data_IF_898065394356
#
_entry.id   IF_898065394356
#
_cell.length_a   1.000
_cell.length_b   1.000
_cell.length_c   1.000
_cell.angle_alpha   90.00
_cell.angle_beta   90.00
_cell.angle_gamma   90.00
#
_symmetry.space_group_name_H-M   'P 1'
#
loop_
_entity.id
_entity.type
_entity.pdbx_description
1 polymer ?
#
# COMPACT_ATOMS: atom_id res chain seq x y z
N UNK A 1 -9.02 -16.67 -3.81
CA UNK A 1 -9.24 -15.98 -4.79
C UNK A 1 -10.81 -16.45 -5.16
N UNK A 2 -11.69 -17.63 -5.07
CA UNK A 2 -12.64 -17.79 -5.04
C UNK A 2 -13.63 -16.58 -4.78
N UNK A 3 -13.55 -16.16 -3.75
CA UNK A 3 -13.98 -15.16 -3.19
C UNK A 3 -14.09 -13.81 -3.64
N UNK A 4 -12.95 -13.48 -4.34
CA UNK A 4 -12.52 -12.15 -4.97
C UNK A 4 -13.36 -11.96 -6.83
N UNK A 5 -13.60 -13.41 -7.15
CA UNK A 5 -14.18 -13.82 -8.52
C UNK A 5 -15.52 -13.71 -8.10
N UNK A 6 -16.38 -14.48 -7.24
CA UNK A 6 -17.73 -13.88 -6.92
C UNK A 6 -18.29 -12.40 -6.63
N UNK A 7 -17.29 -11.66 -5.95
CA UNK A 7 -17.23 -10.46 -6.08
C UNK A 7 -17.15 -9.37 -7.39
N UNK A 8 -16.35 -9.48 -7.95
CA UNK A 8 -16.86 -9.26 -9.50
C UNK A 8 -17.99 -9.78 -10.28
N UNK A 9 -18.06 -11.24 -10.08
CA UNK A 9 -19.43 -11.50 -10.18
C UNK A 9 -20.69 -11.26 -10.19
N UNK A 10 -20.40 -10.58 -9.08
CA UNK A 10 -21.47 -9.54 -8.55
C UNK A 10 -21.37 -8.24 -9.00
N UNK A 11 -20.41 -7.67 -9.77
CA UNK A 11 -20.47 -6.40 -10.49
C UNK A 11 -19.43 -5.38 -9.67
N UNK A 12 -18.86 -6.04 -8.46
CA UNK A 12 -18.56 -5.00 -7.38
C UNK A 12 -16.44 -5.08 -7.77
N UNK A 13 -15.79 -3.96 -7.47
CA UNK A 13 -15.03 -3.25 -7.51
C UNK A 13 -13.88 -4.39 -6.48
N UNK A 14 -12.68 -4.78 -6.89
CA UNK A 14 -12.20 -5.48 -6.33
C UNK A 14 -10.88 -4.44 -5.07
N UNK A 15 -10.89 -4.37 -4.20
CA UNK A 15 -9.78 -4.04 -3.20
C UNK A 15 -8.93 -5.40 -2.67
N UNK A 16 -7.79 -5.55 -2.95
CA UNK A 16 -7.30 -6.22 -2.45
C UNK A 16 -5.38 -6.51 -2.84
N UNK A 17 -5.07 -6.09 -1.74
CA UNK A 17 -3.55 -6.61 -1.69
C UNK A 17 -2.84 -6.97 -0.36
N UNK A 18 -1.68 -6.21 0.11
CA UNK A 18 -1.11 -6.86 1.23
C UNK A 18 -0.35 -6.20 1.83
N UNK A 19 0.04 -6.73 3.09
CA UNK A 19 1.42 -6.07 4.48
C UNK A 19 2.08 -6.85 4.53
N UNK A 20 3.29 -5.95 4.22
CA UNK A 20 4.53 -5.86 4.32
C UNK A 20 5.75 -5.97 5.51
N UNK A 21 6.52 -6.53 5.85
CA UNK A 21 7.12 -6.08 6.64
C UNK A 21 6.68 -7.34 8.12
N UNK A 22 6.27 -8.44 7.60
CA UNK A 22 5.95 -9.83 8.52
C UNK A 22 7.24 -10.23 8.67
N UNK A 23 8.55 -10.29 8.51
CA UNK A 23 9.78 -10.86 8.11
C UNK A 23 9.90 -12.23 7.15
N UNK A 24 8.86 -11.36 5.71
CA UNK A 24 8.80 -12.21 4.20
C UNK A 24 10.26 -11.98 3.80
N UNK A 25 10.71 -13.19 3.17
CA UNK A 25 11.12 -12.89 1.98
C UNK A 25 10.97 -11.81 1.19
N UNK A 26 12.05 -11.22 0.16
CA UNK A 26 11.64 -10.38 -1.07
C UNK A 26 11.32 -11.41 -2.04
N UNK A 27 11.27 -12.68 -2.30
CA UNK A 27 10.37 -13.54 -2.83
C UNK A 27 8.94 -13.50 -3.21
N UNK A 28 8.56 -13.93 -1.46
CA UNK A 28 7.15 -13.34 -1.17
C UNK A 28 6.98 -12.40 -1.19
N UNK A 29 7.51 -11.40 -1.23
CA UNK A 29 6.67 -9.93 -1.93
C UNK A 29 6.69 -10.02 -3.31
N UNK A 30 7.36 -10.65 -4.01
CA UNK A 30 7.49 -10.73 -5.91
C UNK A 30 6.54 -11.74 -5.66
N UNK A 31 5.93 -12.80 -5.47
CA UNK A 31 5.33 -13.85 -5.54
C UNK A 31 3.72 -12.91 -5.30
N UNK A 32 3.86 -12.18 -4.40
CA UNK A 32 2.31 -10.95 -3.80
C UNK A 32 1.57 -10.58 -4.92
N UNK A 33 3.13 -9.81 -5.67
CA UNK A 33 3.07 -9.00 -6.66
C UNK A 33 2.11 -9.23 -7.87
N UNK A 34 2.79 -10.78 -8.20
CA UNK A 34 2.83 -11.41 -9.12
C UNK A 34 1.31 -12.33 -9.31
N UNK A 35 0.55 -12.94 -8.24
CA UNK A 35 -0.53 -13.00 -7.83
C UNK A 35 -1.73 -12.06 -7.74
N UNK A 36 -1.38 -11.04 -7.65
CA UNK A 36 -2.53 -9.92 -7.75
C UNK A 36 -2.74 -9.26 -9.53
N UNK A 37 -1.08 -9.10 -10.02
CA UNK A 37 -1.39 -9.26 -10.82
C UNK A 37 -1.50 -10.02 -11.88
N UNK A 38 -1.58 -11.32 -12.20
CA UNK A 38 -2.15 -12.48 -12.61
C UNK A 38 -4.03 -12.72 -12.55
N UNK A 39 -4.37 -11.62 -11.68
CA UNK A 39 -5.84 -11.93 -11.90
C UNK A 39 -6.30 -11.08 -12.85
N UNK A 40 -7.56 -11.62 -13.43
CA UNK A 40 -8.17 -11.27 -14.72
C UNK A 40 -9.86 -11.07 -14.66
N UNK A 41 -10.04 -9.34 -14.81
CA UNK A 41 -9.00 -8.71 -14.52
C UNK A 41 -8.14 -8.11 -12.95
N UNK A 42 -6.93 -8.04 -13.06
CA UNK A 42 -6.20 -6.99 -11.53
C UNK A 42 -6.98 -6.54 -10.91
N UNK A 43 -6.60 -6.19 -9.25
CA UNK A 43 -7.93 -5.86 -8.50
C UNK A 43 -8.00 -4.06 -8.99
N UNK A 44 -9.17 -3.50 -8.50
CA UNK A 44 -9.14 -1.82 -8.95
C UNK A 44 -8.28 -1.36 -8.32
N UNK A 45 -8.04 -1.94 -7.14
CA UNK A 45 -7.31 -1.31 -5.77
C UNK A 45 -6.39 -2.70 -5.24
N UNK A 46 -5.26 -1.78 -5.27
CA UNK A 46 -3.98 -2.57 -4.29
C UNK A 46 -3.53 -2.19 -3.16
N UNK A 47 -4.02 -1.81 -2.27
CA UNK A 47 -3.37 -1.25 -0.57
C UNK A 47 -1.94 -2.08 -0.53
N UNK A 48 -0.86 -1.64 -0.78
CA UNK A 48 0.12 -1.67 -0.06
C UNK A 48 0.50 -1.17 1.60
N UNK A 49 0.63 -1.85 2.49
CA UNK A 49 0.70 -1.52 3.89
C UNK A 49 1.37 -2.00 4.53
N UNK A 50 2.64 -0.90 5.31
CA UNK A 50 3.64 -1.19 6.00
C UNK A 50 2.99 -1.66 7.18
N UNK A 51 3.71 -2.65 8.02
CA UNK A 51 3.36 -3.24 9.07
C UNK A 51 3.02 -2.27 10.18
N UNK A 52 2.55 -1.82 11.18
CA UNK A 52 1.99 -1.29 12.19
C UNK A 52 2.67 -2.41 13.50
N UNK A 53 3.62 -2.36 14.42
CA UNK A 53 3.61 -2.92 15.03
C UNK A 53 2.89 -2.72 16.58
N UNK A 54 2.64 -3.64 17.15
CA UNK A 54 1.68 -3.05 18.59
C UNK A 54 2.64 -4.16 19.18
N UNK A 55 2.96 -3.38 20.76
CA UNK A 55 3.06 -4.06 21.59
C UNK A 55 2.63 -5.38 22.54
N UNK A 56 2.99 -5.99 23.22
CA UNK A 56 2.88 -7.69 23.27
C UNK A 56 1.63 -8.33 22.07
N UNK A 57 2.30 -8.03 20.60
CA UNK A 57 1.57 -9.17 19.68
C UNK A 57 2.50 -9.60 19.19
N UNK A 58 2.60 -11.21 18.73
CA UNK A 58 3.69 -11.83 17.78
C UNK A 58 4.83 -11.21 17.12
N UNK A 59 4.13 -10.16 16.11
CA UNK A 59 5.10 -9.48 15.73
C UNK A 59 5.59 -8.12 16.32
N UNK A 60 5.78 -7.52 17.78
CA UNK A 60 6.38 -7.00 18.41
C UNK A 60 7.88 -7.01 17.96
N UNK A 61 8.63 -6.09 17.78
CA UNK A 61 9.67 -6.54 17.76
C UNK A 61 10.86 -6.67 16.45
N UNK A 62 9.32 -7.21 15.36
CA UNK A 62 10.00 -7.83 14.29
C UNK A 62 11.00 -7.01 13.25
N UNK A 63 11.60 -7.35 12.33
CA UNK A 63 12.62 -5.93 11.52
C UNK A 63 11.97 -5.21 10.82
N UNK A 64 12.20 -4.15 10.82
CA UNK A 64 10.92 -3.53 9.45
C UNK A 64 11.89 -3.66 8.34
N UNK A 65 10.43 -3.80 7.48
CA UNK A 65 11.01 -3.79 5.61
C UNK A 65 12.08 -2.43 5.63
N UNK A 66 13.25 -2.48 4.77
CA UNK A 66 14.13 -1.63 4.09
C UNK A 66 13.21 -0.82 3.32
N UNK A 67 13.67 0.08 3.49
CA UNK A 67 12.23 1.53 3.20
C UNK A 67 12.48 1.42 1.28
N UNK A 68 14.08 1.47 0.53
CA UNK A 68 13.73 1.20 -0.77
C UNK A 68 13.16 -0.32 -1.55
N UNK A 69 13.43 -1.13 -0.19
CA UNK A 69 12.45 -2.09 -0.83
C UNK A 69 10.87 -2.37 -0.64
N UNK A 70 10.48 -1.65 -0.14
CA UNK A 70 8.67 -1.14 0.38
C UNK A 70 9.09 -0.19 -1.12
N UNK A 71 9.81 1.40 -1.35
CA UNK A 71 9.65 1.61 -2.72
C UNK A 71 9.53 0.82 -4.21
N UNK A 72 10.53 -0.32 -4.18
CA UNK A 72 10.68 -1.29 -5.05
C UNK A 72 9.29 -1.79 -5.29
N UNK A 73 8.17 -2.34 -4.03
CA UNK A 73 7.22 -3.15 -4.20
C UNK A 73 6.16 -2.15 -4.62
N UNK A 74 5.93 -1.01 -4.60
CA UNK A 74 5.57 0.24 -5.29
C UNK A 74 5.23 0.23 -6.30
N UNK A 75 7.05 0.20 -7.12
CA UNK A 75 7.21 0.48 -8.26
C UNK A 75 6.78 -0.84 -8.93
N UNK A 76 7.02 -2.08 -8.46
CA UNK A 76 6.75 -2.98 -9.15
C UNK A 76 5.08 -3.71 -9.47
N UNK A 77 4.18 -3.19 -8.33
CA UNK A 77 3.26 -3.41 -8.21
C UNK A 77 2.03 -2.38 -9.78
N UNK A 78 2.85 -1.12 -9.59
CA UNK A 78 2.62 -0.46 -10.94
C UNK A 78 2.82 -0.34 -12.11
N UNK A 79 4.09 -1.11 -12.64
CA UNK A 79 4.41 -1.46 -13.36
C UNK A 79 3.70 -2.68 -13.88
N UNK A 80 3.25 -3.75 -13.35
CA UNK A 80 2.17 -5.32 -13.22
C UNK A 80 0.76 -4.61 -13.26
N UNK A 81 0.30 -3.63 -13.05
CA UNK A 81 -0.43 -3.43 -12.70
C UNK A 81 -1.34 -2.05 -13.18
N UNK A 82 -1.26 -1.64 -13.92
CA UNK A 82 -0.96 -0.31 -14.56
C UNK A 82 -2.54 0.58 -14.70
N UNK A 83 -3.38 -0.42 -14.59
CA UNK A 83 -4.79 0.49 -14.44
C UNK A 83 -5.20 0.72 -12.95
N UNK A 84 -4.62 -0.13 -11.98
CA UNK A 84 -5.15 -0.05 -10.56
C UNK A 84 -4.56 1.12 -9.86
N UNK A 85 -5.79 1.41 -8.70
CA UNK A 85 -4.94 2.57 -7.87
C UNK A 85 -4.33 1.63 -6.66
N UNK A 86 -2.78 1.87 -7.29
CA UNK A 86 -1.72 1.30 -6.15
C UNK A 86 -2.19 1.99 -5.16
N UNK A 87 -2.17 1.99 -3.81
CA UNK A 87 -2.54 2.77 -2.57
C UNK A 87 -1.50 2.54 -1.72
N UNK A 88 -0.91 3.59 -1.13
CA UNK A 88 -0.37 3.78 0.16
C UNK A 88 -0.85 3.84 1.50
N UNK A 89 -1.17 2.63 2.49
CA UNK A 89 -2.42 2.48 3.39
C UNK A 89 -1.67 2.13 4.92
N UNK A 90 -1.40 1.75 5.55
CA UNK A 90 -1.03 1.36 6.94
C UNK A 90 0.11 1.88 6.88
N UNK A 91 0.44 2.23 8.22
CA UNK A 91 2.27 2.37 8.51
C UNK A 91 2.49 4.03 8.00
N UNK A 92 1.72 4.69 7.05
CA UNK A 92 2.07 5.97 6.43
C UNK A 92 3.02 7.12 7.74
N UNK A 93 2.55 6.84 8.91
CA UNK A 93 2.72 7.45 9.88
C UNK A 93 4.27 7.50 10.31
N UNK A 94 4.83 6.08 10.26
CA UNK A 94 6.08 6.25 10.19
C UNK A 94 6.76 6.32 9.28
N UNK A 95 6.47 6.70 8.23
CA UNK A 95 7.42 7.41 6.45
C UNK A 95 7.87 8.72 6.88
N UNK A 96 8.50 9.53 6.71
CA UNK A 96 8.88 10.57 6.68
C UNK A 96 8.55 10.87 5.32
N UNK A 97 8.75 12.47 5.05
CA UNK A 97 8.15 12.91 3.64
C UNK A 97 8.77 12.77 2.64
N UNK A 98 10.25 12.16 2.97
CA UNK A 98 10.97 12.08 1.41
C UNK A 98 10.89 10.59 0.76
N UNK A 99 10.26 9.42 1.93
CA UNK A 99 9.71 7.84 1.21
C UNK A 99 8.87 8.55 0.79
N UNK A 100 7.24 8.72 1.48
CA UNK A 100 6.42 8.70 0.85
C UNK A 100 6.36 9.56 -0.65
N UNK A 101 6.84 10.76 -1.00
CA UNK A 101 7.49 10.96 -1.91
C UNK A 101 7.77 9.95 -2.78
N UNK A 102 8.57 9.09 -2.43
CA UNK A 102 9.49 8.52 -3.48
C UNK A 102 8.71 7.36 -3.67
N UNK A 103 7.19 6.77 -3.03
CA UNK A 103 6.07 5.77 -3.53
C UNK A 103 5.29 6.29 -4.50
N UNK A 104 5.06 7.64 -4.53
CA UNK A 104 4.44 8.29 -5.51
C UNK A 104 5.11 8.90 -6.89
N UNK A 105 6.03 9.05 -6.30
CA UNK A 105 7.04 8.83 -8.05
C UNK A 105 7.83 7.44 -8.12
N UNK A 106 7.64 6.30 -7.71
CA UNK A 106 7.48 4.88 -7.83
C UNK A 106 6.14 4.88 -8.82
N UNK A 107 5.31 5.33 -8.29
CA UNK A 107 3.95 4.97 -8.83
C UNK A 107 2.80 4.65 -7.99
N UNK A 108 2.80 5.04 -6.48
CA UNK A 108 1.47 5.21 -5.95
C UNK A 108 0.61 6.15 -6.56
N UNK A 109 -0.53 6.31 -6.73
CA UNK A 109 -1.52 7.20 -7.10
C UNK A 109 -3.04 7.52 -6.03
N UNK A 110 -2.65 6.75 -5.17
CA UNK A 110 -4.01 7.01 -4.36
C UNK A 110 -3.21 6.61 -2.78
N UNK A 111 -3.77 7.12 -1.55
CA UNK A 111 -3.69 6.95 -0.30
C UNK A 111 -5.03 7.03 0.44
N UNK A 112 -4.94 6.41 1.67
CA UNK A 112 -5.83 7.01 3.29
C UNK A 112 -5.38 8.11 3.05
N UNK A 113 -6.94 9.27 3.43
CA UNK A 113 -6.89 10.67 3.90
C UNK A 113 -7.78 10.41 5.13
N UNK A 114 -7.44 10.86 5.73
CA UNK A 114 -7.72 11.23 7.47
C UNK A 114 -7.21 10.56 8.45
N UNK A 115 -7.71 10.97 9.92
CA UNK A 115 -6.48 10.61 10.96
C UNK A 115 -6.83 9.08 11.08
N UNK A 116 -7.40 8.31 10.72
CA UNK A 116 -7.66 6.80 11.31
C UNK A 116 -7.64 5.82 10.22
N UNK A 117 -7.31 4.61 10.23
CA UNK A 117 -7.39 3.92 9.25
C UNK A 117 -7.79 2.32 10.14
N UNK A 118 -8.83 2.23 10.03
CA UNK A 118 -9.01 0.90 11.04
C UNK A 118 -8.91 1.16 12.68
N UNK A 119 -7.56 0.91 13.29
CA UNK A 119 -7.56 0.34 14.29
C UNK A 119 -6.42 1.84 14.65
N UNK A 120 -5.63 1.84 13.68
CA UNK A 120 -4.05 2.38 13.54
C UNK A 120 -4.43 3.72 12.78
N UNK A 121 -3.57 5.00 13.86
CA UNK A 121 -3.49 6.34 13.33
C UNK A 121 -2.78 6.36 12.04
N UNK A 122 -3.50 7.44 11.15
CA UNK A 122 -3.03 7.49 10.17
C UNK A 122 -2.34 9.13 10.00
N UNK A 123 -1.81 9.70 9.35
CA UNK A 123 -1.21 11.55 9.05
C UNK A 123 -2.60 12.11 9.16
N UNK A 124 -2.91 12.71 9.73
CA UNK A 124 -4.45 13.57 9.50
C UNK A 124 -3.92 14.10 8.41
N UNK A 125 -5.51 14.85 7.75
CA UNK A 125 -5.74 16.09 6.33
C UNK A 125 -4.83 17.28 6.07
N UNK A 126 -4.68 17.95 7.37
CA UNK A 126 -3.26 18.75 7.09
C UNK A 126 -2.16 18.73 6.49
N UNK A 127 -1.48 17.64 7.07
CA UNK A 127 -0.34 16.85 6.99
C UNK A 127 -0.21 16.46 5.48
N UNK A 128 -1.20 15.47 5.21
CA UNK A 128 -1.28 15.13 4.17
C UNK A 128 -1.14 16.47 2.85
N UNK A 129 -1.84 17.74 2.91
CA UNK A 129 -2.15 18.53 2.41
C UNK A 129 -1.61 19.29 1.87
N UNK A 130 -0.26 19.29 3.10
CA UNK A 130 0.99 20.15 3.28
C UNK A 130 2.32 19.10 2.49
N UNK A 131 1.69 17.66 2.30
CA UNK A 131 2.50 17.12 1.59
C UNK A 131 2.16 17.08 0.26
N UNK A 132 1.04 17.47 0.04
CA UNK A 132 0.79 17.36 -1.96
C UNK A 132 1.47 18.55 -1.78
N UNK A 133 0.95 19.70 -1.33
CA UNK A 133 1.32 21.25 -1.95
C UNK A 133 3.09 21.30 -1.97
N UNK A 134 3.67 20.80 -1.25
CA UNK A 134 5.38 20.78 -1.44
C UNK A 134 5.42 19.57 -2.46
N UNK A 135 5.21 18.87 -2.45
CA UNK A 135 5.17 17.84 -3.95
C UNK A 135 4.46 18.06 -5.34
N UNK A 136 3.56 19.53 -4.89
CA UNK A 136 3.06 20.15 -6.68
C UNK A 136 2.14 18.75 -6.79
N UNK A 137 1.41 17.97 -6.22
CA UNK A 137 0.24 17.00 -6.59
C UNK A 137 -0.92 17.41 -5.88
N UNK A 138 -2.06 16.93 -6.72
CA UNK A 138 -3.25 17.53 -6.28
C UNK A 138 -4.17 15.76 -6.06
N UNK A 139 -5.23 15.80 -4.78
CA UNK A 139 -6.17 15.32 -5.19
C UNK A 139 -7.24 15.26 -5.80
N UNK A 140 -7.62 14.01 -6.42
CA UNK A 140 -8.68 14.32 -7.19
C UNK A 140 -9.83 13.29 -7.31
#
# INVERSE_FOLDING_TARGET
>A
LDTLDKVRDAGINVCCGGIVGLGETKKSRAALIAELANMNPPPDSVPINNLVQVEGTPLDGAEAIDPFDFVRMIAAARITMPSSYVRLSAGRQQMDDALQALCFMAGANSMFYGERLLTTDNPDADADDKLFARLGLKAV
#
